data_IF_098467895659
#
_entry.id   IF_098467895659
#
_cell.length_a   1.000
_cell.length_b   1.000
_cell.length_c   1.000
_cell.angle_alpha   90.00
_cell.angle_beta   90.00
_cell.angle_gamma   90.00
#
_symmetry.space_group_name_H-M   'P 1'
#
loop_
_entity.id
_entity.type
_entity.pdbx_description
1 polymer ?
#
# COMPACT_ATOMS: atom_id res chain seq x y z
N UNK A 1 5.18 -36.92 66.13
CA UNK A 1 3.84 -37.52 66.21
C UNK A 1 3.34 -36.39 65.93
N UNK A 2 3.77 -35.30 64.85
CA UNK A 2 2.93 -34.35 63.70
C UNK A 2 3.67 -34.28 62.68
N UNK A 3 2.88 -34.83 61.75
CA UNK A 3 3.71 -34.20 59.98
C UNK A 3 3.20 -33.39 59.87
N UNK A 4 3.90 -32.04 59.91
CA UNK A 4 3.65 -30.84 58.20
C UNK A 4 4.26 -31.03 57.50
N UNK A 5 3.18 -31.67 56.47
CA UNK A 5 3.49 -31.47 54.79
C UNK A 5 3.46 -30.07 54.52
N UNK A 6 4.48 -29.44 54.37
CA UNK A 6 4.70 -28.47 53.36
C UNK A 6 4.12 -28.70 51.97
N UNK A 7 3.32 -28.24 51.40
CA UNK A 7 3.32 -28.32 50.04
C UNK A 7 3.82 -26.91 49.46
N UNK A 8 4.82 -26.99 48.99
CA UNK A 8 5.61 -26.39 47.93
C UNK A 8 4.30 -26.19 46.82
N UNK A 9 3.28 -25.65 46.32
CA UNK A 9 3.47 -24.84 45.05
C UNK A 9 4.34 -24.20 43.90
N UNK A 10 4.63 -25.08 43.84
CA UNK A 10 5.94 -24.52 42.65
C UNK A 10 4.67 -23.77 41.07
N UNK A 11 4.31 -22.19 41.34
CA UNK A 11 3.63 -21.95 40.53
C UNK A 11 4.32 -21.54 39.43
N UNK A 12 4.74 -22.17 38.60
CA UNK A 12 5.63 -21.72 36.75
C UNK A 12 4.91 -20.93 36.16
N UNK A 13 5.13 -20.18 36.34
CA UNK A 13 4.55 -18.95 35.33
C UNK A 13 5.19 -19.02 34.44
N UNK A 14 4.39 -19.58 32.87
CA UNK A 14 4.61 -19.25 31.86
C UNK A 14 4.90 -17.93 31.41
N UNK A 15 5.97 -17.24 30.89
CA UNK A 15 5.77 -16.33 30.30
C UNK A 15 5.84 -16.34 28.92
N UNK A 16 4.32 -16.22 28.33
CA UNK A 16 4.05 -16.26 26.75
C UNK A 16 4.67 -15.02 26.61
N UNK A 17 5.81 -15.08 25.72
CA UNK A 17 6.65 -14.37 25.24
C UNK A 17 5.75 -14.03 23.73
N UNK A 18 4.64 -13.13 23.52
CA UNK A 18 3.95 -12.61 22.75
C UNK A 18 4.98 -12.04 21.71
N UNK A 19 5.58 -13.28 20.69
CA UNK A 19 6.16 -12.74 19.50
C UNK A 19 5.55 -11.87 18.75
N UNK A 20 5.06 -10.20 18.56
CA UNK A 20 5.43 -9.11 17.78
C UNK A 20 5.32 -9.66 16.79
N UNK A 21 4.81 -10.24 15.63
CA UNK A 21 4.98 -10.58 14.00
C UNK A 21 5.42 -9.01 13.54
N UNK A 22 6.89 -9.06 12.85
CA UNK A 22 7.83 -8.24 12.47
C UNK A 22 6.61 -7.57 11.41
N UNK A 23 6.59 -5.82 11.87
CA UNK A 23 5.28 -5.37 10.86
C UNK A 23 6.03 -5.39 9.51
N UNK A 24 5.89 -6.37 8.64
CA UNK A 24 6.43 -5.89 6.91
C UNK A 24 4.49 -6.27 6.27
N UNK A 25 4.51 -5.12 5.90
CA UNK A 25 3.42 -5.34 4.98
C UNK A 25 3.64 -5.49 3.29
N UNK A 26 3.31 -6.94 3.31
CA UNK A 26 3.57 -7.63 2.01
C UNK A 26 2.23 -7.25 0.89
N UNK A 27 2.39 -6.57 -0.08
CA UNK A 27 1.52 -6.45 -1.38
C UNK A 27 0.68 -7.12 -1.63
N UNK A 28 -0.50 -7.13 -1.20
CA UNK A 28 -1.57 -7.88 -1.40
C UNK A 28 -2.20 -8.52 -0.22
N UNK A 29 -1.84 -8.21 0.94
CA UNK A 29 -2.74 -8.06 2.39
C UNK A 29 -3.77 -7.56 2.33
N UNK A 30 -4.52 -7.78 3.16
CA UNK A 30 -5.49 -7.31 3.97
C UNK A 30 -4.79 -5.90 4.27
N UNK A 31 -5.32 -4.78 4.26
CA UNK A 31 -5.08 -3.57 5.59
C UNK A 31 -5.40 -3.57 6.74
N UNK A 32 -4.25 -3.56 7.44
CA UNK A 32 -4.36 -3.57 8.69
C UNK A 32 -4.11 -2.40 9.86
N UNK A 33 -4.70 -0.83 8.94
CA UNK A 33 -5.18 0.46 9.57
C UNK A 33 -4.83 0.89 8.13
N UNK A 34 -4.84 2.35 8.40
CA UNK A 34 -4.83 3.59 7.59
C UNK A 34 -3.56 3.37 6.65
N UNK A 35 -3.47 3.40 5.37
CA UNK A 35 -2.49 3.51 4.45
C UNK A 35 -1.60 4.67 4.95
N UNK A 36 -0.36 4.71 4.36
CA UNK A 36 0.71 6.13 4.15
C UNK A 36 1.01 6.31 3.70
N UNK A 37 1.25 7.07 2.85
CA UNK A 37 1.75 8.06 2.00
C UNK A 37 2.96 8.32 2.28
N UNK A 38 3.82 8.60 1.43
CA UNK A 38 5.32 9.34 1.83
C UNK A 38 5.96 9.89 0.26
N UNK A 39 6.83 10.35 0.23
CA UNK A 39 7.51 10.60 -1.01
C UNK A 39 9.11 10.26 -1.36
N UNK A 40 9.40 9.81 -2.34
CA UNK A 40 10.51 9.27 -2.63
C UNK A 40 11.00 9.78 -3.93
N UNK A 41 12.85 10.29 -3.78
CA UNK A 41 13.34 10.31 -5.04
C UNK A 41 13.92 8.83 -5.64
N UNK A 42 13.51 8.54 -6.66
CA UNK A 42 13.65 7.89 -7.72
C UNK A 42 15.04 8.22 -9.14
N UNK A 43 16.23 7.61 -9.12
CA UNK A 43 17.23 8.11 -10.16
C UNK A 43 16.35 8.39 -11.25
N UNK A 44 16.89 9.02 -12.35
CA UNK A 44 16.21 8.97 -13.54
C UNK A 44 14.79 9.66 -13.73
N UNK A 45 13.99 9.22 -12.74
CA UNK A 45 12.22 9.49 -12.41
C UNK A 45 11.78 10.69 -11.65
N UNK A 46 12.70 11.15 -10.45
CA UNK A 46 12.38 12.41 -9.70
C UNK A 46 11.66 11.88 -8.34
N UNK A 47 10.38 12.64 -7.90
CA UNK A 47 9.81 12.78 -6.94
C UNK A 47 8.47 11.54 -7.00
N UNK A 48 8.55 10.55 -6.56
CA UNK A 48 6.90 9.43 -6.69
C UNK A 48 6.80 9.42 -5.31
N UNK A 49 5.27 8.72 -5.42
CA UNK A 49 4.66 8.44 -4.30
C UNK A 49 5.25 6.55 -3.96
N UNK A 50 5.25 6.51 -2.16
CA UNK A 50 5.99 5.10 -1.98
C UNK A 50 5.07 5.03 -0.55
N UNK A 51 4.54 4.25 -0.22
CA UNK A 51 4.05 3.54 1.38
C UNK A 51 4.90 3.65 2.64
N UNK A 52 4.46 3.45 3.48
CA UNK A 52 5.63 3.83 4.62
C UNK A 52 6.88 3.01 4.55
N UNK A 53 7.13 1.67 3.98
CA UNK A 53 8.22 0.70 3.73
C UNK A 53 9.21 1.33 2.65
N UNK A 54 8.72 1.93 2.02
CA UNK A 54 9.53 2.89 0.73
C UNK A 54 9.18 2.47 -0.38
N UNK A 55 7.94 1.49 -0.35
CA UNK A 55 7.45 0.44 -2.01
C UNK A 55 6.89 1.40 -2.85
N UNK A 56 7.25 1.35 -3.88
CA UNK A 56 6.54 2.55 -4.81
C UNK A 56 5.50 2.36 -5.41
N UNK A 57 4.45 2.89 -5.98
CA UNK A 57 3.05 3.25 -5.59
C UNK A 57 3.12 3.46 -7.37
N UNK A 58 1.93 2.74 -7.81
CA UNK A 58 1.76 3.38 -9.65
C UNK A 58 0.50 3.60 -9.92
N UNK A 59 -0.02 4.20 -10.89
CA UNK A 59 -1.28 4.41 -11.57
C UNK A 59 -1.42 3.35 -13.25
N UNK A 60 -2.61 2.53 -13.45
CA UNK A 60 -2.81 2.18 -14.31
C UNK A 60 -3.87 2.96 -15.38
N UNK A 61 -3.04 3.04 -16.47
CA UNK A 61 -4.05 3.82 -17.60
C UNK A 61 -6.00 3.01 -18.13
N UNK A 62 -5.86 2.29 -17.93
CA UNK A 62 -6.98 1.43 -18.25
C UNK A 62 -8.12 2.22 -17.00
N UNK A 63 -7.48 2.57 -16.06
CA UNK A 63 -8.15 2.69 -14.85
C UNK A 63 -9.11 4.34 -15.36
N UNK A 64 -10.44 4.16 -14.85
CA UNK A 64 -10.94 5.80 -14.97
C UNK A 64 -10.48 6.72 -13.68
N UNK A 65 -9.58 7.58 -13.90
CA UNK A 65 -9.45 9.08 -13.53
C UNK A 65 -10.33 9.97 -12.51
N UNK A 66 -10.32 9.52 -11.18
CA UNK A 66 -11.84 10.72 -10.84
C UNK A 66 -11.23 11.80 -11.36
N UNK A 67 -11.88 12.26 -11.59
CA UNK A 67 -12.18 14.40 -12.11
C UNK A 67 -13.09 14.71 -12.77
N UNK A 68 -13.23 15.86 -12.93
CA UNK A 68 -14.26 16.88 -13.71
C UNK A 68 -16.24 15.71 -13.41
N UNK A 69 -15.75 15.42 -11.95
CA UNK A 69 -17.52 14.47 -11.89
C UNK A 69 -17.37 13.06 -12.46
N UNK A 70 -15.95 12.51 -12.12
CA UNK A 70 -16.43 11.14 -12.95
C UNK A 70 -15.80 10.68 -11.30
N UNK A 71 -16.33 9.88 -11.15
CA UNK A 71 -15.52 8.93 -9.90
C UNK A 71 -14.76 7.89 -10.57
N UNK A 72 -13.63 7.93 -9.95
CA UNK A 72 -12.95 6.53 -10.36
C UNK A 72 -13.01 5.40 -9.76
N UNK A 73 -12.59 4.42 -10.80
CA UNK A 73 -12.70 2.76 -10.75
C UNK A 73 -11.60 2.69 -11.63
N UNK A 74 -11.30 0.94 -10.23
CA UNK A 74 -10.02 0.15 -10.59
C UNK A 74 -10.70 -0.66 -11.91
N UNK A 75 -9.92 -0.53 -12.97
CA UNK A 75 -9.55 -1.82 -13.96
C UNK A 75 -9.35 -3.17 -13.76
N UNK A 76 -8.45 -3.29 -12.84
CA UNK A 76 -7.42 -4.14 -12.22
C UNK A 76 -7.94 -5.30 -11.59
N UNK A 77 -8.76 -6.27 -11.85
CA UNK A 77 -9.22 -6.83 -11.10
C UNK A 77 -8.67 -8.84 -11.19
N UNK A 78 -8.92 -9.69 -10.32
CA UNK A 78 -8.00 -11.17 -10.58
C UNK A 78 -6.95 -11.03 -10.75
N UNK A 79 -6.62 -11.93 -11.74
CA UNK A 79 -5.10 -11.81 -12.03
C UNK A 79 -4.18 -10.50 -12.44
N UNK A 80 -4.37 -9.59 -13.13
CA UNK A 80 -3.95 -8.04 -12.74
C UNK A 80 -3.58 -7.82 -11.40
N UNK A 81 -5.05 -8.30 -10.54
CA UNK A 81 -4.49 -7.75 -9.10
C UNK A 81 -3.40 -8.65 -8.35
N UNK A 82 -3.37 -9.62 -8.79
CA UNK A 82 -2.32 -10.51 -8.45
C UNK A 82 -0.35 -10.43 -8.87
N UNK A 83 -0.63 -9.50 -10.15
CA UNK A 83 0.60 -8.47 -10.25
C UNK A 83 0.49 -7.43 -10.18
N UNK A 84 -0.11 -6.96 -10.06
CA UNK A 84 -0.37 -5.53 -9.66
C UNK A 84 -1.30 -4.77 -8.44
N UNK A 85 -0.74 -5.66 -6.96
CA UNK A 85 -1.82 -5.67 -6.07
C UNK A 85 -2.25 -4.16 -5.73
N UNK A 86 -3.42 -3.97 -5.42
CA UNK A 86 -4.27 -2.48 -4.86
C UNK A 86 -3.62 -2.00 -3.34
N UNK A 87 -3.35 -1.19 -3.47
CA UNK A 87 -2.68 -0.37 -2.18
C UNK A 87 -4.02 -0.43 -1.46
N UNK A 88 -4.33 -1.09 -0.23
CA UNK A 88 -5.55 -1.09 0.21
C UNK A 88 -5.32 -0.25 1.69
N UNK A 89 -6.36 0.57 2.13
CA UNK A 89 -6.65 0.88 3.62
C UNK A 89 -7.82 0.72 4.42
N UNK A 90 -7.86 0.60 5.63
CA UNK A 90 -8.66 0.54 6.77
C UNK A 90 -8.87 1.73 7.40
N UNK A 91 -9.90 2.22 7.41
CA UNK A 91 -9.93 4.06 7.45
C UNK A 91 -9.51 4.48 6.21
N UNK A 92 -9.30 6.19 6.45
CA UNK A 92 -8.83 7.47 5.42
C UNK A 92 -7.55 7.35 5.85
N UNK A 93 -7.08 7.34 3.97
CA UNK A 93 -5.29 7.37 4.25
C UNK A 93 -4.63 8.16 4.58
N UNK A 94 -3.70 8.53 5.16
CA UNK A 94 -2.65 9.34 5.81
C UNK A 94 -1.65 9.53 4.61
N UNK A 95 -1.28 11.12 4.52
CA UNK A 95 -0.54 11.60 3.82
C UNK A 95 1.01 12.27 5.18
N UNK A 96 1.87 11.80 4.54
CA UNK A 96 3.21 12.30 5.11
C UNK A 96 4.01 12.89 4.15
N UNK A 97 5.22 13.64 4.38
CA UNK A 97 6.09 14.72 3.19
C UNK A 97 5.16 15.60 3.01
N UNK A 98 5.95 16.09 1.94
CA UNK A 98 5.46 17.69 1.22
C UNK A 98 4.27 17.13 0.01
N UNK A 99 3.04 16.48 0.40
CA UNK A 99 2.24 16.72 -0.64
C UNK A 99 0.74 16.79 -0.39
N UNK A 100 0.07 17.06 -1.41
CA UNK A 100 -1.58 17.83 -1.30
C UNK A 100 -2.74 16.23 -0.43
N UNK A 101 -2.79 16.38 0.82
CA UNK A 101 -3.55 15.79 1.26
C UNK A 101 -5.22 15.76 0.64
N UNK A 102 -5.47 16.76 -0.21
CA UNK A 102 -6.90 16.76 -0.55
C UNK A 102 -7.03 15.89 -1.69
N UNK A 103 -5.87 15.64 -2.81
CA UNK A 103 -5.84 14.56 -3.57
C UNK A 103 -6.18 13.36 -3.26
N UNK A 104 -5.70 12.74 -1.86
CA UNK A 104 -6.08 11.47 -1.27
C UNK A 104 -7.65 10.89 -1.60
N UNK A 105 -8.34 10.08 -1.83
CA UNK A 105 -9.64 9.39 -1.32
C UNK A 105 -9.22 8.24 -1.60
N UNK A 106 -10.88 7.36 -1.54
CA UNK A 106 -10.93 5.83 -1.22
C UNK A 106 -11.76 5.13 -2.62
N UNK A 107 -11.97 4.42 -2.77
CA UNK A 107 -12.60 3.73 -3.54
C UNK A 107 -13.16 2.10 -3.11
N UNK A 108 -14.21 2.07 -3.15
CA UNK A 108 -14.42 0.30 -3.03
C UNK A 108 -14.65 -0.50 -4.45
N UNK A 109 -13.66 -1.59 -3.76
CA UNK A 109 -13.90 -2.94 -5.12
C UNK A 109 -14.76 -3.45 -5.01
N UNK A 110 -15.27 -4.30 -6.02
CA UNK A 110 -15.92 -5.25 -6.52
C UNK A 110 -16.03 -6.32 -4.96
N UNK A 111 -14.67 -6.69 -4.63
CA UNK A 111 -14.46 -7.75 -3.46
C UNK A 111 -14.74 -6.96 -1.85
N UNK A 112 -15.47 -5.65 -1.95
CA UNK A 112 -15.50 -4.96 -0.60
C UNK A 112 -14.82 -4.10 0.40
N UNK A 113 -12.93 -4.60 -0.22
CA UNK A 113 -12.18 -4.00 0.01
C UNK A 113 -12.14 -2.60 -0.31
N UNK A 114 -11.48 -1.71 0.56
CA UNK A 114 -11.15 -0.17 0.36
C UNK A 114 -9.65 0.21 -0.05
N UNK A 115 -9.58 0.71 -1.49
CA UNK A 115 -8.39 0.56 -2.27
C UNK A 115 -7.94 2.59 -2.10
N UNK A 116 -7.12 2.71 -2.14
CA UNK A 116 -6.61 4.28 -2.16
C UNK A 116 -6.23 5.28 -3.50
N UNK A 117 -7.03 5.95 -3.56
CA UNK A 117 -6.90 6.86 -4.58
C UNK A 117 -5.86 8.27 -4.28
N UNK A 118 -5.48 8.45 -5.20
CA UNK A 118 -4.76 9.92 -5.35
C UNK A 118 -4.80 10.77 -6.91
N UNK A 119 -4.97 11.76 -6.80
CA UNK A 119 -5.39 12.99 -7.60
C UNK A 119 -6.30 12.04 -8.88
N UNK A 120 -7.63 11.31 -7.75
CA UNK A 120 -8.45 10.46 -8.58
C UNK A 120 -7.99 9.13 -9.55
N UNK A 121 -6.56 8.85 -9.36
CA UNK A 121 -5.85 7.62 -9.44
C UNK A 121 -6.07 6.50 -8.50
N UNK A 122 -6.80 4.96 -8.94
CA UNK A 122 -6.49 4.03 -8.02
C UNK A 122 -5.03 4.27 -7.79
N UNK A 123 -4.34 3.50 -6.90
CA UNK A 123 -2.80 2.94 -6.75
C UNK A 123 -2.86 1.33 -6.08
N UNK A 124 -1.82 1.09 -7.02
CA UNK A 124 -1.40 -0.46 -6.78
C UNK A 124 0.13 -0.36 -6.43
N UNK A 125 0.50 -1.49 -6.18
CA UNK A 125 1.98 -1.58 -5.99
C UNK A 125 2.42 -2.64 -7.18
N UNK A 126 3.23 -2.95 -7.58
CA UNK A 126 4.00 -3.98 -8.44
C UNK A 126 5.03 -5.34 -7.94
N UNK A 127 4.37 -6.61 -7.91
CA UNK A 127 4.32 -7.82 -7.50
C UNK A 127 6.16 -7.73 -7.45
N UNK A 128 6.61 -7.48 -8.98
CA UNK A 128 7.77 -8.05 -9.26
C UNK A 128 9.19 -6.64 -7.82
N UNK A 129 8.12 -5.78 -7.34
CA UNK A 129 9.54 -4.78 -6.74
C UNK A 129 9.27 -5.08 -5.00
N UNK A 130 10.46 -6.15 -4.79
CA UNK A 130 10.18 -6.26 -3.42
C UNK A 130 11.34 -5.36 -2.40
N UNK A 131 11.45 -4.36 -2.70
CA UNK A 131 12.17 -3.50 -2.06
C UNK A 131 12.14 -2.10 -2.19
N UNK A 132 12.23 -1.12 -0.85
CA UNK A 132 11.98 0.44 -1.35
C UNK A 132 13.12 0.60 -2.36
N UNK A 133 13.16 1.96 -3.10
CA UNK A 133 13.86 2.22 -4.41
C UNK A 133 13.03 1.19 -5.72
N UNK A 134 12.90 0.29 -5.77
CA UNK A 134 12.27 -0.88 -6.88
C UNK A 134 11.93 0.56 -7.37
N UNK A 135 11.39 0.44 -9.39
CA UNK A 135 10.74 0.74 -10.35
C UNK A 135 10.57 0.20 -11.08
N UNK A 136 10.74 -0.79 -11.19
CA UNK A 136 10.50 -2.28 -12.07
C UNK A 136 9.37 -1.93 -13.18
N UNK A 137 7.63 -1.44 -12.48
CA UNK A 137 6.68 -1.15 -12.80
C UNK A 137 6.57 -0.41 -14.12
N UNK A 138 7.63 0.65 -13.56
CA UNK A 138 7.23 1.86 -14.29
C UNK A 138 7.84 1.68 -16.04
N UNK A 139 6.62 2.93 -16.73
CA UNK A 139 6.38 2.91 -18.29
C UNK A 139 6.61 1.09 -19.10
N UNK A 140 5.49 0.62 -18.23
CA UNK A 140 5.98 -0.61 -19.24
C UNK A 140 4.22 -0.90 -19.11
N UNK A 141 3.86 -1.45 -20.29
CA UNK A 141 2.53 -2.77 -20.28
C UNK A 141 2.20 -3.32 -20.45
N UNK A 142 0.87 -3.57 -19.33
CA UNK A 142 0.62 -4.70 -19.15
C UNK A 142 -0.54 -5.03 -18.88
N UNK A 143 -1.40 -6.23 -18.88
CA UNK A 143 -2.75 -6.29 -18.87
C UNK A 143 -3.70 -5.17 -19.35
N UNK A 144 -2.97 -4.84 -20.49
CA UNK A 144 -3.87 -3.84 -21.64
C UNK A 144 -3.46 -2.63 -21.80
N UNK A 145 -3.04 -2.17 -20.75
CA UNK A 145 -2.54 -0.85 -20.92
C UNK A 145 -1.06 -0.44 -19.99
N UNK A 146 -0.52 0.69 -20.34
CA UNK A 146 0.61 1.21 -18.90
C UNK A 146 0.30 2.15 -17.72
N UNK A 147 1.30 1.31 -17.09
CA UNK A 147 1.75 1.59 -15.69
C UNK A 147 2.91 2.27 -16.07
N UNK A 148 2.37 3.59 -14.59
CA UNK A 148 3.53 4.20 -14.20
C UNK A 148 3.56 4.51 -12.68
N UNK A 149 4.82 4.94 -11.84
CA UNK A 149 5.24 5.66 -10.82
C UNK A 149 4.25 7.07 -11.46
N UNK A 150 3.65 7.48 -9.46
CA UNK A 150 2.95 8.62 -9.43
C UNK A 150 3.60 9.56 -9.15
N UNK A 151 3.29 11.17 -9.44
CA UNK A 151 4.15 12.33 -8.96
C UNK A 151 3.10 12.71 -7.41
N UNK A 152 4.43 13.31 -6.76
CA UNK A 152 3.74 14.17 -5.72
C UNK A 152 2.25 14.94 -5.97
N UNK A 153 1.99 15.55 -7.19
CA UNK A 153 1.16 16.29 -8.30
C UNK A 153 0.19 15.32 -8.73
N UNK A 154 0.19 14.01 -8.35
CA UNK A 154 -0.61 12.92 -8.75
C UNK A 154 -0.51 12.93 -10.73
N UNK A 155 0.30 12.91 -10.70
CA UNK A 155 0.18 13.02 -12.38
C UNK A 155 1.28 11.48 -12.92
N UNK A 156 1.35 10.74 -13.58
CA UNK A 156 2.88 10.18 -14.40
C UNK A 156 4.14 10.81 -13.95
N UNK A 157 4.89 9.81 -13.24
CA UNK A 157 6.06 10.73 -13.60
C UNK A 157 6.90 10.63 -14.48
N UNK A 158 8.26 11.18 -14.75
CA UNK A 158 8.72 10.55 -16.05
C UNK A 158 8.02 11.66 -17.23
N UNK A 159 6.87 12.07 -17.00
CA UNK A 159 6.61 12.55 -18.09
C UNK A 159 7.00 14.31 -18.21
N UNK A 160 7.94 14.60 -18.84
CA UNK A 160 8.33 16.06 -18.72
C UNK A 160 7.22 17.11 -19.49
N UNK A 161 7.25 17.98 -19.18
CA UNK A 161 6.34 18.88 -19.65
C UNK A 161 6.94 20.54 -20.09
#
# INVERSE_FOLDING_TARGET
>A
MHKLIGSCLAAASALALSALPAAGHKPGEEAEGPASLHVRQIEDVGDVLVDDEGISLYLFEADTQGKDGSEPQSACHEKCAEAWPPLLTEGEPEAHDEFDAELLGTIEREDGETQVTYAGWPLYYYAADQSPGHARGHDIEDHGAEWYLVTPEGEKAGEEH
#
